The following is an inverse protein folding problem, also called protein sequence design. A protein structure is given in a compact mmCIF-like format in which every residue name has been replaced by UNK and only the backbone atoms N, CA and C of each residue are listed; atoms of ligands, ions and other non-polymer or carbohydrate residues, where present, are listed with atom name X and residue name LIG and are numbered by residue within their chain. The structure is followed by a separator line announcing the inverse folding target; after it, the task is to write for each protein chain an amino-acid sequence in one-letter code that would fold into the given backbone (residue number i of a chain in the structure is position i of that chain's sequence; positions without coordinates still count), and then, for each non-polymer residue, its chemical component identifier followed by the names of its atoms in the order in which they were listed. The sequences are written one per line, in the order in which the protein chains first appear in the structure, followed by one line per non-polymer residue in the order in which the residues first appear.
data_IF_413745502834
#
_entry.id   IF_413745502834
#
_cell.length_a   1.000
_cell.length_b   1.000
_cell.length_c   1.000
_cell.angle_alpha   90.00
_cell.angle_beta   90.00
_cell.angle_gamma   90.00
#
_symmetry.space_group_name_H-M   'P 1'
#
loop_
_entity.id
_entity.type
_entity.pdbx_description
1 polymer ?
#
# COMPACT_ATOMS: atom_id res chain seq x y z
N UNK A 1 -3.75 5.43 -18.67
CA UNK A 1 -3.81 6.50 -17.08
C UNK A 1 -3.43 6.04 -16.24
N UNK A 2 -3.02 4.19 -15.83
CA UNK A 2 -2.03 3.58 -14.38
C UNK A 2 -0.88 4.04 -15.25
N UNK A 3 -0.07 3.85 -15.40
CA UNK A 3 1.47 4.04 -15.55
C UNK A 3 2.22 5.30 -15.57
N UNK A 4 1.09 6.81 -15.79
CA UNK A 4 1.20 8.22 -15.33
C UNK A 4 1.36 8.44 -14.32
N UNK A 5 -0.06 7.65 -14.10
CA UNK A 5 -0.21 7.76 -12.40
C UNK A 5 0.75 6.96 -11.41
N UNK A 6 1.34 6.02 -11.59
CA UNK A 6 2.28 5.46 -10.58
C UNK A 6 3.84 6.05 -10.90
N UNK A 7 3.86 6.72 -11.79
CA UNK A 7 5.27 7.62 -12.32
C UNK A 7 5.08 8.64 -11.40
N UNK A 8 3.72 9.55 -11.33
CA UNK A 8 3.65 10.49 -10.51
C UNK A 8 3.58 10.49 -9.11
N UNK A 9 3.05 9.63 -8.73
CA UNK A 9 3.69 8.90 -7.43
C UNK A 9 4.74 8.74 -6.77
N UNK A 10 5.20 7.86 -7.70
CA UNK A 10 6.75 7.56 -7.28
C UNK A 10 8.08 9.39 -7.44
N UNK A 11 7.43 10.04 -8.40
CA UNK A 11 7.77 11.63 -8.29
C UNK A 11 7.36 12.26 -7.12
N UNK A 12 6.33 12.43 -6.78
CA UNK A 12 6.01 12.88 -5.54
C UNK A 12 6.67 12.34 -4.29
N UNK A 13 6.83 11.07 -3.89
CA UNK A 13 7.34 10.51 -3.13
C UNK A 13 9.36 10.64 -2.79
N UNK A 14 9.47 10.96 -4.12
CA UNK A 14 11.34 11.28 -3.99
C UNK A 14 11.54 12.95 -3.89
N UNK A 15 10.01 13.63 -4.51
CA UNK A 15 10.37 15.02 -3.93
C UNK A 15 9.58 15.39 -2.96
N UNK A 16 9.04 15.14 -1.91
CA UNK A 16 8.42 15.10 -0.88
C UNK A 16 9.54 14.97 0.47
N UNK A 17 10.67 14.44 0.16
CA UNK A 17 11.56 14.17 0.70
C UNK A 17 12.98 15.13 0.65
N UNK A 18 12.80 15.62 -0.45
CA UNK A 18 13.65 17.17 -0.94
C UNK A 18 13.07 17.87 -0.31
N UNK A 19 12.37 18.17 -0.27
CA UNK A 19 11.50 19.44 0.47
C UNK A 19 11.06 19.13 1.82
N UNK A 20 11.53 18.39 2.66
CA UNK A 20 10.76 17.70 4.16
C UNK A 20 11.15 19.49 4.93
N UNK A 21 11.68 19.42 4.63
CA UNK A 21 12.50 21.46 5.52
C UNK A 21 11.16 22.26 5.16
N UNK A 22 10.68 22.48 4.09
CA UNK A 22 9.91 24.12 3.78
C UNK A 22 8.50 23.42 3.77
N UNK A 23 8.35 21.62 3.53
CA UNK A 23 7.13 21.14 3.30
C UNK A 23 6.69 19.61 4.23
N UNK A 24 6.45 19.86 5.47
CA UNK A 24 6.27 19.10 6.59
C UNK A 24 5.35 17.95 6.01
N UNK A 25 4.47 18.45 5.47
CA UNK A 25 3.73 17.43 5.33
C UNK A 25 2.71 17.57 4.09
N UNK A 26 1.63 17.24 3.28
CA UNK A 26 1.25 17.20 1.68
C UNK A 26 -0.20 17.92 2.89
N UNK A 27 -0.78 17.73 3.53
CA UNK A 27 -1.77 18.17 4.57
C UNK A 27 -1.76 19.91 4.67
N UNK A 28 -0.48 20.01 4.98
CA UNK A 28 0.07 21.21 5.28
C UNK A 28 0.47 22.32 4.30
N UNK A 29 0.72 21.45 3.08
CA UNK A 29 0.88 21.98 1.70
C UNK A 29 -0.68 22.71 1.34
N UNK A 30 -1.19 21.15 1.38
CA UNK A 30 -3.06 21.63 1.07
C UNK A 30 -3.63 23.02 1.22
N UNK A 31 -3.48 22.79 3.09
CA UNK A 31 -4.21 24.15 3.68
C UNK A 31 -3.36 25.34 3.34
N UNK A 32 -1.97 25.61 3.16
CA UNK A 32 -1.70 26.83 2.82
C UNK A 32 -1.75 27.33 1.35
N UNK A 33 -2.09 26.22 -0.04
CA UNK A 33 -2.27 26.57 -0.90
C UNK A 33 -3.79 26.89 -0.90
N UNK A 34 -4.81 26.20 0.05
CA UNK A 34 -6.36 26.27 -0.06
C UNK A 34 -6.61 25.31 -0.94
N UNK A 35 -6.27 24.09 -1.12
CA UNK A 35 -6.46 22.82 -1.79
C UNK A 35 -7.42 22.54 -1.50
N UNK A 36 -8.76 22.19 -1.61
CA UNK A 36 -10.14 21.05 -1.18
C UNK A 36 -10.46 19.82 -2.39
N UNK A 37 -9.15 19.16 -2.16
CA UNK A 37 -8.77 17.88 -2.97
C UNK A 37 -9.14 16.49 -2.10
N UNK A 38 -9.47 16.21 -1.22
CA UNK A 38 -9.44 15.00 -0.48
C UNK A 38 -9.38 13.73 -0.59
N UNK A 39 -9.45 13.85 -2.28
CA UNK A 39 -9.49 12.57 -3.04
C UNK A 39 -8.34 12.63 -3.49
N UNK A 40 -7.50 13.50 -4.01
CA UNK A 40 -6.05 13.44 -4.25
C UNK A 40 -5.08 13.40 -2.97
N UNK A 41 -5.69 14.15 -2.06
CA UNK A 41 -4.81 13.43 -0.81
C UNK A 41 -4.92 12.00 -0.50
N UNK A 42 -5.82 11.05 -0.17
CA UNK A 42 -6.46 9.85 -0.22
C UNK A 42 -5.44 9.02 -1.12
N UNK A 43 -5.55 9.69 -2.41
CA UNK A 43 -4.49 8.79 -3.06
C UNK A 43 -2.93 8.95 -3.16
N UNK A 44 -2.97 10.32 -2.81
CA UNK A 44 -0.96 10.13 -2.14
C UNK A 44 -0.69 9.76 -1.25
N UNK A 45 -1.63 9.76 -0.13
CA UNK A 45 -1.65 8.87 1.21
C UNK A 45 -1.44 6.98 0.74
N UNK A 46 -2.22 6.71 -0.18
CA UNK A 46 -1.96 5.42 -0.55
C UNK A 46 -0.82 4.74 -1.33
N UNK A 47 -0.37 6.05 -2.21
CA UNK A 47 1.15 5.83 -2.84
C UNK A 47 0.57 4.66 -4.11
N UNK A 48 -0.63 4.36 -4.44
CA UNK A 48 -0.68 3.34 -5.55
C UNK A 48 -1.72 3.83 -6.34
N UNK A 49 -2.06 3.63 -7.43
CA UNK A 49 -3.19 4.45 -8.41
C UNK A 49 -4.69 4.16 -7.95
N UNK A 50 -5.61 4.76 -8.59
CA UNK A 50 -7.09 4.08 -8.13
C UNK A 50 -7.77 2.90 -8.81
N UNK A 51 -6.89 2.81 -10.27
CA UNK A 51 -6.93 1.27 -10.40
C UNK A 51 -6.66 0.33 -10.36
N UNK A 52 -5.65 0.12 -8.81
CA UNK A 52 -5.06 -0.67 -8.52
C UNK A 52 -5.68 -0.66 -7.01
N UNK A 53 -6.46 0.68 -6.56
CA UNK A 53 -7.36 0.85 -5.17
C UNK A 53 -8.98 0.16 -5.55
N UNK A 54 -9.45 0.56 -6.87
CA UNK A 54 -10.89 0.08 -7.58
C UNK A 54 -10.83 -0.49 -8.30
N UNK A 55 -9.50 -1.55 -8.98
CA UNK A 55 -9.87 -2.05 -10.31
C UNK A 55 -11.39 -3.00 -11.05
N UNK A 56 -11.88 -2.16 -11.71
CA UNK A 56 -13.17 -2.72 -12.40
C UNK A 56 -12.68 -4.21 -13.50
N UNK A 57 -12.00 -3.58 -13.66
CA UNK A 57 -10.71 -4.87 -14.73
C UNK A 57 -10.49 -5.99 -14.45
N UNK A 58 -11.64 -7.19 -13.81
CA UNK A 58 -10.94 -8.29 -14.25
C UNK A 58 -10.32 -8.73 -15.38
N UNK A 59 -9.26 -9.21 -15.47
CA UNK A 59 -8.64 -9.99 -16.82
C UNK A 59 -9.01 -11.36 -16.54
N UNK A 60 -9.22 -12.63 -17.40
CA UNK A 60 -9.51 -13.64 -16.77
C UNK A 60 -8.49 -14.10 -15.88
N UNK A 61 -8.77 -14.74 -14.53
CA UNK A 61 -8.41 -15.15 -13.80
C UNK A 61 -7.34 -16.05 -13.84
N UNK A 62 -6.21 -16.20 -14.06
CA UNK A 62 -5.42 -17.30 -14.46
C UNK A 62 -4.57 -17.88 -13.63
N UNK A 63 -4.43 -18.72 -13.32
CA UNK A 63 -3.78 -19.97 -12.31
C UNK A 63 -2.53 -19.32 -12.23
N UNK A 64 -1.65 -18.58 -13.25
CA UNK A 64 -0.19 -17.76 -12.99
C UNK A 64 -0.99 -16.78 -11.58
N UNK A 65 -1.72 -15.98 -11.89
CA UNK A 65 -2.14 -14.74 -10.57
C UNK A 65 -2.51 -15.31 -9.71
N UNK A 66 -3.00 -16.31 -9.47
CA UNK A 66 -3.18 -16.99 -8.23
C UNK A 66 -1.80 -17.79 -7.51
N UNK A 67 -1.94 -17.84 -8.42
CA UNK A 67 0.02 -18.28 -7.71
C UNK A 67 0.86 -17.45 -7.51
N UNK A 68 1.03 -16.07 -8.32
CA UNK A 68 1.40 -15.28 -7.95
C UNK A 68 1.63 -14.43 -6.48
N UNK A 69 -0.04 -14.27 -6.28
CA UNK A 69 -0.91 -13.51 -5.53
C UNK A 69 -0.28 -13.93 -3.88
N UNK A 70 -0.46 -15.56 -4.03
CA UNK A 70 -0.78 -16.16 -3.17
C UNK A 70 1.33 -16.15 -2.49
N UNK A 71 1.89 -16.42 -3.39
CA UNK A 71 3.16 -16.30 -3.76
C UNK A 71 3.73 -14.90 -2.61
N UNK A 72 2.85 -13.68 -2.90
CA UNK A 72 3.38 -11.97 -2.61
C UNK A 72 2.64 -12.92 -0.81
N UNK A 73 1.98 -13.34 -0.58
CA UNK A 73 0.83 -13.24 0.92
C UNK A 73 2.07 -14.13 1.59
N UNK A 74 2.73 -15.39 0.97
CA UNK A 74 3.81 -15.94 1.91
C UNK A 74 4.82 -15.18 2.21
N UNK A 75 5.14 -14.88 1.00
CA UNK A 75 6.57 -13.35 1.35
C UNK A 75 6.41 -12.40 2.15
N UNK A 76 5.24 -11.47 2.28
CA UNK A 76 4.59 -10.99 2.96
C UNK A 76 5.03 -11.29 4.47
N UNK A 77 4.18 -12.89 4.65
CA UNK A 77 4.03 -13.45 5.81
C UNK A 77 5.71 -13.79 6.84
N UNK A 78 6.30 -14.45 5.44
CA UNK A 78 7.55 -14.44 6.12
C UNK A 78 8.27 -13.49 6.66
N UNK A 79 8.41 -12.63 5.79
CA UNK A 79 9.09 -10.94 6.24
C UNK A 79 8.77 -10.74 7.71
N UNK A 80 7.63 -10.96 8.07
CA UNK A 80 7.30 -10.83 9.10
C UNK A 80 7.54 -11.43 10.31
N UNK A 81 8.09 -12.73 9.78
CA UNK A 81 8.14 -14.30 11.03
C UNK A 81 9.81 -13.93 11.18
N UNK A 82 10.82 -13.31 9.91
CA UNK A 82 11.43 -13.09 10.39
C UNK A 82 12.41 -11.82 10.65
N UNK A 83 11.10 -11.59 11.35
CA UNK A 83 11.55 -9.39 12.32
C UNK A 83 11.80 -8.92 11.48
N UNK A 84 11.51 -8.81 10.27
CA UNK A 84 11.51 -7.27 9.13
C UNK A 84 10.19 -6.75 9.73
N UNK A 85 10.80 -5.45 10.07
CA UNK A 85 9.87 -4.45 10.60
C UNK A 85 10.05 -2.84 9.88
N UNK A 86 11.22 -3.02 9.52
CA UNK A 86 11.49 -1.58 8.89
C UNK A 86 10.69 -1.24 7.25
N UNK A 87 10.43 -0.21 7.46
CA UNK A 87 9.55 0.51 6.50
C UNK A 87 10.12 -0.05 5.05
N UNK A 88 11.39 -0.25 4.51
CA UNK A 88 12.24 -0.19 3.85
C UNK A 88 12.55 -1.39 3.00
N UNK A 89 11.96 -2.28 4.16
CA UNK A 89 11.63 -4.13 4.43
C UNK A 89 10.35 -4.55 3.82
N UNK A 90 9.70 -4.04 4.39
CA UNK A 90 8.46 -3.91 4.49
C UNK A 90 7.72 -3.66 3.32
N UNK A 91 7.41 -2.26 2.92
CA UNK A 91 6.80 -1.70 2.33
C UNK A 91 6.68 -2.13 0.68
N UNK A 92 8.16 -1.97 -0.13
CA UNK A 92 7.83 -2.66 -1.28
C UNK A 92 6.96 -4.43 -1.51
N UNK A 93 7.09 -5.19 -0.29
CA UNK A 93 6.42 -6.76 -0.44
C UNK A 93 5.06 -6.13 -0.11
N UNK A 94 4.49 -5.35 0.93
CA UNK A 94 2.90 -5.12 0.83
C UNK A 94 2.37 -4.07 -0.25
N UNK A 95 3.27 -3.24 -1.30
CA UNK A 95 2.83 -2.51 -2.34
C UNK A 95 2.75 -3.77 -3.08
N UNK A 96 3.25 -5.04 -3.40
CA UNK A 96 2.89 -5.72 -4.70
C UNK A 96 2.22 -6.59 -4.42
N UNK A 97 1.85 -7.16 -3.18
CA UNK A 97 0.69 -7.70 -2.59
C UNK A 97 -0.32 -6.97 -2.88
N UNK A 98 -0.54 -5.71 -2.65
CA UNK A 98 -2.07 -4.98 -3.13
C UNK A 98 -1.74 -4.95 -4.02
N UNK A 99 -1.27 -4.31 -4.84
CA UNK A 99 -1.65 -4.63 -6.88
C UNK A 99 -1.62 -5.89 -7.05
N UNK A 100 -1.20 -7.08 -6.63
CA UNK A 100 -1.18 -8.46 -7.01
C UNK A 100 -2.52 -8.87 -6.78
N UNK A 101 -3.19 -8.34 -5.72
CA UNK A 101 -4.85 -8.97 -5.35
C UNK A 101 -5.49 -8.19 -5.75
N UNK A 102 -5.57 -6.85 -6.55
CA UNK A 102 -6.09 -5.85 -7.11
C UNK A 102 -6.53 -6.63 -8.37
N UNK A 103 -6.16 -6.89 -8.66
CA UNK A 103 -6.15 -7.84 -10.41
C UNK A 103 -7.53 -9.14 -10.47
N UNK A 104 -7.82 -9.61 -9.30
CA UNK A 104 -9.27 -10.56 -9.06
C UNK A 104 -10.67 -9.69 -8.67
N UNK A 105 -11.45 -10.55 -9.25
CA UNK A 105 -12.81 -10.39 -9.34
C UNK A 105 -13.12 -10.74 -8.09
N UNK A 106 -13.97 -9.61 -7.32
CA UNK A 106 -14.36 -9.60 -6.12
C UNK A 106 -13.69 -9.13 -5.22
N UNK A 107 -12.67 -8.78 -5.46
CA UNK A 107 -11.08 -7.53 -4.79
C UNK A 107 -11.85 -6.62 -4.22
N UNK A 108 -12.86 -6.03 -4.48
CA UNK A 108 -13.60 -4.55 -3.82
C UNK A 108 -14.29 -5.25 -2.78
N UNK A 109 -14.94 -6.21 -2.43
CA UNK A 109 -15.84 -6.34 -1.42
C UNK A 109 -15.08 -7.31 -0.61
N UNK A 110 -13.65 -7.71 -0.63
CA UNK A 110 -12.72 -8.13 0.23
C UNK A 110 -12.72 -7.06 1.33
N UNK A 111 -13.05 -8.04 3.11
CA UNK A 111 -12.35 -6.95 3.99
C UNK A 111 -10.87 -6.68 4.24
N UNK A 112 -10.29 -7.74 3.48
CA UNK A 112 -8.67 -7.56 3.47
C UNK A 112 -8.17 -6.50 2.72
N UNK A 113 -8.61 -6.11 1.54
CA UNK A 113 -8.33 -5.09 0.97
C UNK A 113 -7.72 -3.87 2.00
N UNK A 114 -9.11 -3.11 2.30
CA UNK A 114 -8.87 -2.46 2.98
C UNK A 114 -7.96 -2.14 4.37
N UNK A 115 -8.03 -3.53 4.85
CA UNK A 115 -6.89 -3.11 5.66
C UNK A 115 -5.33 -3.33 5.49
N UNK A 116 -5.35 -4.57 4.14
CA UNK A 116 -3.37 -4.01 3.82
C UNK A 116 -3.34 -2.98 3.20
N UNK A 117 -4.46 -1.95 2.30
CA UNK A 117 -4.42 -0.65 2.14
C UNK A 117 -4.45 0.73 3.59
N UNK A 118 -4.71 0.13 4.69
CA UNK A 118 -4.27 0.90 5.67
C UNK A 118 -2.87 0.71 6.28
N UNK A 119 -2.14 -0.54 5.96
CA UNK A 119 -1.13 -0.73 6.44
C UNK A 119 -0.31 0.26 5.61
N UNK A 120 -0.61 0.23 4.13
CA UNK A 120 0.35 0.90 3.16
C UNK A 120 0.47 1.95 3.72
N UNK A 121 -0.86 2.82 3.87
CA UNK A 121 -0.85 4.33 4.56
C UNK A 121 0.29 4.63 5.50
N UNK A 122 0.17 4.02 6.17
CA UNK A 122 1.12 3.70 7.78
C UNK A 122 2.16 3.50 7.47
N UNK A 123 2.78 2.38 6.33
CA UNK A 123 4.44 2.54 5.76
C UNK A 123 4.39 3.52 5.51
N UNK A 124 3.57 4.00 4.52
CA UNK A 124 3.78 5.52 3.35
C UNK A 124 4.30 6.52 4.63
N UNK A 125 3.60 6.85 5.37
CA UNK A 125 3.98 8.02 6.54
C UNK A 125 5.24 7.57 7.49
N UNK A 126 5.77 6.97 7.52
CA UNK A 126 7.19 6.17 8.32
C UNK A 126 7.99 6.63 7.62
N UNK A 127 9.56 7.03 8.53
CA UNK A 127 10.91 6.99 7.37
C UNK A 127 11.43 5.33 7.16
N UNK A 128 12.21 5.75 5.90
CA UNK A 128 12.76 4.75 5.79
C UNK A 128 13.68 3.49 6.53
N UNK A 129 14.01 3.97 7.61
CA UNK A 129 14.92 2.99 8.36
C UNK A 129 13.42 2.68 10.12
N UNK A 130 12.54 3.26 9.83
CA UNK A 130 11.48 3.41 10.87
C UNK A 130 10.76 2.11 10.55
N UNK A 131 10.68 1.20 12.25
CA UNK A 131 10.24 0.14 12.41
C UNK A 131 8.80 0.04 12.28
N UNK A 132 8.18 -0.97 12.38
CA UNK A 132 6.75 -0.94 12.85
C UNK A 132 7.54 -1.76 14.30
N UNK A 133 6.53 -1.15 15.51
CA UNK A 133 6.07 -1.89 16.82
C UNK A 133 5.82 -2.92 16.96
N UNK A 134 6.28 -4.34 17.47
CA UNK A 134 6.28 -5.21 17.80
C UNK A 134 4.82 -5.73 18.00
N UNK A 135 4.03 -4.74 18.67
CA UNK A 135 2.39 -4.75 18.41
C UNK A 135 2.07 -4.57 17.47
N UNK A 136 2.19 -3.68 16.46
CA UNK A 136 2.25 -3.62 14.89
C UNK A 136 2.44 -4.87 14.35
N UNK A 137 3.57 -5.42 14.30
CA UNK A 137 4.07 -6.66 13.70
C UNK A 137 3.16 -7.54 13.89
N UNK A 138 2.89 -7.49 15.09
CA UNK A 138 1.71 -9.15 15.52
C UNK A 138 0.41 -8.26 14.78
N UNK A 139 -0.36 -6.85 15.04
CA UNK A 139 -1.52 -6.55 14.26
C UNK A 139 -1.35 -6.98 13.19
N UNK A 140 -0.43 -6.52 12.17
CA UNK A 140 -0.34 -6.67 10.60
C UNK A 140 -0.26 -8.46 10.33
N UNK A 141 0.21 -9.30 11.14
CA UNK A 141 0.16 -10.49 10.97
C UNK A 141 -0.86 -11.38 11.16
N UNK A 142 -1.52 -10.53 12.04
CA UNK A 142 -2.94 -11.11 12.61
C UNK A 142 -4.02 -11.10 11.29
N UNK A 143 -3.77 -9.89 10.87
CA UNK A 143 -5.04 -9.13 9.68
C UNK A 143 -4.48 -9.93 8.57
N UNK A 144 -3.10 -10.08 8.69
CA UNK A 144 -3.12 -10.68 6.65
C UNK A 144 -3.15 -12.38 6.73
N UNK A 145 -3.63 -13.09 8.22
CA UNK A 145 -3.01 -14.17 8.52
C UNK A 145 -4.77 -14.62 8.02
N UNK A 146 -5.65 -13.78 8.59
CA UNK A 146 -7.33 -13.53 8.41
C UNK A 146 -7.36 -13.49 7.08
N UNK A 147 -6.75 -12.20 6.68
CA UNK A 147 -7.09 -12.12 4.80
C UNK A 147 -7.17 -13.30 3.95
N UNK A 148 -6.08 -14.06 4.24
CA UNK A 148 -5.78 -15.22 3.11
C UNK A 148 -7.00 -16.42 3.74
N UNK A 149 -7.38 -16.49 5.13
CA UNK A 149 -8.21 -18.07 4.94
C UNK A 149 -10.04 -17.16 4.54
N UNK A 150 -9.90 -15.95 4.72
CA UNK A 150 -11.45 -15.34 4.44
C UNK A 150 -11.81 -14.87 2.71
N UNK A 151 -10.68 -15.30 1.89
CA UNK A 151 -10.21 -14.68 0.06
C UNK A 151 -10.73 -15.80 -0.62
#
# INVERSE_FOLDING_TARGET
YSPACTRLLSQYQIISKLVEDDVPSIEQFMSRYRMDNPAALHRIKVGVPATVEHSSEAGPETGKWVAETTQSFITFMDALKLRMRAKDQLHPILQDLVTGYARFKGSKDWEGRSRMVGWLITLNGMKASEELSEEQSRQVTFCIARCLHTG
#
